data_IF_450322673127
#
_entry.id   IF_450322673127
#
_cell.length_a   1.000
_cell.length_b   1.000
_cell.length_c   1.000
_cell.angle_alpha   90.00
_cell.angle_beta   90.00
_cell.angle_gamma   90.00
#
_symmetry.space_group_name_H-M   'P 1'
#
loop_
_entity.id
_entity.type
_entity.pdbx_description
1 polymer ?
#
# COMPACT_ATOMS: atom_id res chain seq x y z
N UNK A 1 -12.76 -16.45 -17.85
CA UNK A 1 -12.69 -15.86 -16.58
C UNK A 1 -11.20 -15.11 -15.99
N UNK A 2 -11.14 -14.24 -16.06
CA UNK A 2 -9.57 -13.46 -15.40
C UNK A 2 -9.63 -13.74 -13.79
N UNK A 3 -8.12 -14.16 -13.85
CA UNK A 3 -6.89 -14.58 -12.70
C UNK A 3 -6.44 -12.66 -12.12
N UNK A 4 -6.45 -12.75 -10.66
CA UNK A 4 -5.30 -11.39 -10.59
C UNK A 4 -4.37 -12.46 -10.29
N UNK A 5 -3.29 -12.25 -10.29
CA UNK A 5 -1.82 -12.47 -10.33
C UNK A 5 -1.07 -11.11 -9.84
N UNK A 6 0.24 -11.82 -8.82
CA UNK A 6 1.30 -10.70 -9.16
C UNK A 6 2.34 -11.36 -9.50
N UNK A 7 3.78 -10.59 -9.61
CA UNK A 7 4.91 -10.43 -10.53
C UNK A 7 5.85 -11.53 -10.12
N UNK A 8 5.30 -12.14 -8.66
CA UNK A 8 5.83 -13.20 -8.55
C UNK A 8 5.57 -14.79 -8.16
N UNK A 9 5.79 -16.00 -8.35
CA UNK A 9 5.46 -17.31 -8.04
C UNK A 9 5.29 -17.30 -6.65
N UNK A 10 3.99 -17.63 -5.48
CA UNK A 10 4.47 -17.42 -4.76
C UNK A 10 4.61 -18.41 -3.70
N UNK A 11 4.20 -19.64 -4.62
CA UNK A 11 4.63 -20.96 -4.09
C UNK A 11 6.13 -21.32 -3.96
N UNK A 12 6.78 -20.90 -4.72
CA UNK A 12 8.45 -21.51 -4.75
C UNK A 12 8.83 -20.25 -3.74
N UNK A 13 8.43 -18.91 -4.30
CA UNK A 13 9.65 -17.55 -3.26
C UNK A 13 8.77 -18.03 -1.54
N UNK A 14 7.86 -18.30 -1.19
CA UNK A 14 7.39 -17.93 0.43
C UNK A 14 8.18 -18.39 0.89
N UNK A 15 9.09 -20.06 0.70
CA UNK A 15 9.91 -20.30 1.84
C UNK A 15 10.89 -19.90 2.34
N UNK A 16 11.53 -19.06 1.27
CA UNK A 16 12.62 -18.06 1.36
C UNK A 16 12.42 -16.44 1.85
N UNK A 17 11.53 -16.48 2.02
CA UNK A 17 11.49 -15.25 2.77
C UNK A 17 10.39 -15.02 3.88
N UNK A 18 10.91 -14.17 4.76
CA UNK A 18 10.39 -13.85 6.00
C UNK A 18 8.99 -13.39 5.98
N UNK A 19 8.89 -12.47 4.92
CA UNK A 19 7.29 -11.79 4.54
C UNK A 19 7.52 -11.60 3.49
N UNK A 20 5.78 -12.30 2.81
CA UNK A 20 5.88 -11.88 1.23
C UNK A 20 4.31 -11.45 1.45
N UNK A 21 4.28 -10.67 0.00
CA UNK A 21 2.59 -10.02 0.51
C UNK A 21 1.68 -10.76 -0.79
N UNK A 22 0.74 -11.39 -0.50
CA UNK A 22 -0.15 -11.59 -1.22
C UNK A 22 -0.45 -10.67 -2.26
N UNK A 23 -1.04 -11.64 -3.38
CA UNK A 23 -1.66 -10.79 -4.78
C UNK A 23 -3.05 -12.18 -4.82
N UNK A 24 -4.20 -11.27 -4.46
CA UNK A 24 -4.77 -10.14 -4.47
C UNK A 24 -4.35 -9.48 -2.61
N UNK A 25 -4.93 -7.97 -2.60
CA UNK A 25 -5.03 -7.78 -1.33
C UNK A 25 -3.93 -7.22 -0.63
N UNK A 26 -2.58 -7.30 -1.24
CA UNK A 26 -1.06 -6.67 -0.07
C UNK A 26 -0.87 -5.68 -0.65
N UNK A 27 -0.21 -5.07 -1.40
CA UNK A 27 0.24 -3.77 -1.75
C UNK A 27 -1.02 -3.14 -2.60
N UNK A 28 -1.93 -3.00 -3.01
CA UNK A 28 -3.14 -2.03 -3.58
C UNK A 28 -3.56 -1.79 -3.00
N UNK A 29 -3.96 -2.18 -1.59
CA UNK A 29 -5.06 -1.91 -0.41
C UNK A 29 -4.32 -0.36 0.04
N UNK A 30 -2.75 -0.49 -0.10
CA UNK A 30 -1.71 0.49 0.56
C UNK A 30 -1.09 1.96 -0.10
N UNK A 31 -1.93 1.39 -1.52
CA UNK A 31 -2.21 3.04 -2.35
C UNK A 31 -2.83 3.55 -1.99
N UNK A 32 -4.20 3.52 -1.44
CA UNK A 32 -5.00 3.96 -1.18
C UNK A 32 -5.03 4.52 0.00
N UNK A 33 -4.86 3.78 0.71
CA UNK A 33 -4.44 4.12 2.28
C UNK A 33 -3.62 5.15 2.20
N UNK A 34 -2.36 5.16 1.55
CA UNK A 34 -1.36 6.41 1.77
C UNK A 34 -1.53 7.42 1.11
N UNK A 35 -2.42 7.27 -0.20
CA UNK A 35 -3.49 8.45 -0.55
C UNK A 35 -4.20 9.40 0.47
N UNK A 36 -4.90 9.15 1.17
CA UNK A 36 -5.50 9.32 2.11
C UNK A 36 -4.96 9.90 3.22
N UNK A 37 -3.42 9.39 4.09
CA UNK A 37 -2.52 9.72 4.92
C UNK A 37 -2.07 10.97 4.17
N UNK A 38 -1.88 10.85 3.26
CA UNK A 38 -1.01 12.35 2.30
C UNK A 38 -1.52 13.19 2.35
N UNK A 39 -3.17 13.40 1.76
CA UNK A 39 -4.14 14.64 1.90
C UNK A 39 -4.02 15.08 3.30
N UNK A 40 -4.33 13.99 4.14
CA UNK A 40 -4.29 14.26 5.73
C UNK A 40 -3.37 15.37 6.22
N UNK A 41 -2.00 14.89 6.04
CA UNK A 41 -0.88 15.27 6.19
C UNK A 41 -0.89 16.69 5.79
N UNK A 42 -1.37 16.99 4.25
CA UNK A 42 -1.10 18.19 3.74
C UNK A 42 -1.90 18.96 4.25
N UNK A 43 -3.41 18.70 4.66
CA UNK A 43 -4.52 19.28 5.05
C UNK A 43 -4.21 19.96 6.84
N UNK A 44 -3.40 19.47 7.89
CA UNK A 44 -3.26 19.61 8.96
C UNK A 44 -1.50 20.71 8.78
N UNK A 45 -0.71 20.21 7.30
CA UNK A 45 0.28 21.29 7.64
C UNK A 45 -0.01 22.02 6.95
N UNK A 46 -0.86 22.79 6.00
CA UNK A 46 -2.02 24.22 5.84
C UNK A 46 -2.29 24.86 6.99
N UNK A 47 -3.18 24.03 7.60
CA UNK A 47 -3.78 24.78 9.13
C UNK A 47 -2.83 24.82 9.90
N UNK A 48 -1.35 23.81 10.33
CA UNK A 48 -0.05 24.88 10.89
C UNK A 48 0.33 26.50 11.08
N UNK A 49 0.46 26.38 9.26
CA UNK A 49 0.78 27.78 8.99
C UNK A 49 -0.18 28.64 8.95
N UNK A 50 -1.27 28.53 8.60
CA UNK A 50 -2.77 30.16 8.90
C UNK A 50 -2.52 30.45 10.64
N UNK A 51 -2.22 29.58 11.39
CA UNK A 51 -1.81 29.77 12.65
C UNK A 51 -0.82 30.51 13.39
N UNK A 52 0.34 30.88 12.39
CA UNK A 52 1.51 31.56 12.83
C UNK A 52 1.53 32.96 12.02
#
# INVERSE_FOLDING_TARGET
GYRLVGDVDYDTVSPHCSFITPVPGGVGVMTIAMLMKNTLQAAVSLADKDTK
#
